data_IF_520575185992
#
_entry.id   IF_520575185992
#
_cell.length_a   1.000
_cell.length_b   1.000
_cell.length_c   1.000
_cell.angle_alpha   90.00
_cell.angle_beta   90.00
_cell.angle_gamma   90.00
#
_symmetry.space_group_name_H-M   'P 1'
#
loop_
_entity.id
_entity.type
_entity.pdbx_description
1 polymer ?
#
# COMPACT_ATOMS: atom_id res chain seq x y z
N UNK A 1 -16.34 14.26 2.34
CA UNK A 1 -15.13 14.73 1.91
C UNK A 1 -14.25 13.80 3.14
N UNK A 2 -13.61 13.05 1.90
CA UNK A 2 -12.53 12.26 2.35
C UNK A 2 -11.05 13.08 3.24
N UNK A 3 -11.17 12.63 4.50
CA UNK A 3 -9.83 12.82 5.20
C UNK A 3 -8.36 12.67 4.24
N UNK A 4 -7.59 13.69 4.49
CA UNK A 4 -6.35 13.79 4.07
C UNK A 4 -5.50 13.54 5.31
N UNK A 5 -4.97 12.03 5.40
CA UNK A 5 -4.28 11.40 6.12
C UNK A 5 -2.57 11.07 5.69
N UNK A 6 -2.18 11.05 6.61
CA UNK A 6 -0.65 10.24 5.93
C UNK A 6 -0.47 8.95 5.84
N UNK A 7 0.36 8.42 5.20
CA UNK A 7 0.08 7.00 4.74
C UNK A 7 0.60 5.76 6.14
N UNK A 8 1.62 6.90 6.84
CA UNK A 8 1.95 6.54 8.75
C UNK A 8 0.67 6.54 9.33
N UNK A 9 -0.08 7.22 9.43
CA UNK A 9 -1.32 7.21 10.20
C UNK A 9 -2.22 6.40 9.62
N UNK A 10 -2.41 6.20 8.35
CA UNK A 10 -3.63 4.60 7.60
C UNK A 10 -2.87 3.54 8.14
N UNK A 11 -1.50 3.23 8.16
CA UNK A 11 -0.55 2.08 8.89
C UNK A 11 -1.17 1.73 10.18
N UNK A 12 -0.63 3.02 11.13
CA UNK A 12 -1.21 2.77 12.83
C UNK A 12 -2.70 2.59 12.94
N UNK A 13 -3.59 3.21 11.97
CA UNK A 13 -4.81 2.67 12.00
C UNK A 13 -5.41 1.07 11.57
N UNK A 14 -4.91 0.48 10.38
CA UNK A 14 -4.77 -0.74 10.49
C UNK A 14 -3.83 -1.53 10.99
N UNK A 15 -2.81 -1.00 11.65
CA UNK A 15 -2.37 -1.78 12.88
C UNK A 15 -3.01 -2.13 13.95
N UNK A 16 -4.04 -1.17 14.46
CA UNK A 16 -4.94 -1.56 15.54
C UNK A 16 -5.82 -2.83 15.14
N UNK A 17 -6.14 -2.79 14.20
CA UNK A 17 -7.07 -3.85 13.95
C UNK A 17 -6.51 -5.54 13.35
N UNK A 18 -5.35 -5.20 13.00
CA UNK A 18 -4.46 -6.39 12.24
C UNK A 18 -3.76 -7.42 13.20
N UNK A 19 -3.85 -8.91 12.65
CA UNK A 19 -2.82 -9.62 13.68
C UNK A 19 -1.39 -9.80 13.44
N UNK A 20 -0.92 -9.18 12.29
CA UNK A 20 -0.05 -9.12 11.84
C UNK A 20 0.60 -8.18 10.91
N UNK A 21 1.98 -7.94 10.81
CA UNK A 21 2.30 -6.61 10.24
C UNK A 21 1.92 -7.26 8.25
N UNK A 22 2.11 -8.44 8.38
CA UNK A 22 1.72 -8.70 6.56
C UNK A 22 0.44 -8.60 6.79
N UNK A 23 -0.68 -8.72 7.66
CA UNK A 23 -1.73 -8.52 7.25
C UNK A 23 -2.41 -6.81 6.83
N UNK A 24 -1.65 -5.87 7.54
CA UNK A 24 -1.12 -4.55 7.86
C UNK A 24 -0.93 -3.99 6.25
N UNK A 25 0.24 -4.78 5.78
CA UNK A 25 1.03 -4.52 4.61
C UNK A 25 -0.61 -4.26 3.63
N UNK A 26 -0.88 -5.94 3.29
CA UNK A 26 -2.10 -6.63 2.81
C UNK A 26 -3.01 -5.73 2.50
N UNK A 27 -3.58 -5.11 3.92
CA UNK A 27 -4.66 -4.63 4.02
C UNK A 27 -4.62 -3.06 3.16
N UNK A 28 -3.43 -2.55 3.74
CA UNK A 28 -2.71 -1.12 2.97
C UNK A 28 -2.88 -1.09 1.41
N UNK A 29 -2.31 -2.12 1.04
CA UNK A 29 -2.38 -2.50 0.00
C UNK A 29 -3.30 -2.58 -0.94
N UNK A 30 -4.20 -3.62 -0.55
CA UNK A 30 -5.58 -3.74 -1.15
C UNK A 30 -6.61 -2.19 -0.53
N UNK A 31 -6.23 -1.03 0.27
CA UNK A 31 -6.98 -0.26 0.31
C UNK A 31 -6.68 0.86 -0.77
N UNK A 32 -5.79 0.70 -1.26
CA UNK A 32 -5.33 1.88 -2.75
C UNK A 32 -5.23 1.17 -3.60
N UNK A 33 -5.14 0.03 -3.77
CA UNK A 33 -4.94 -0.27 -5.16
C UNK A 33 -6.57 -0.50 -5.74
N UNK A 34 -7.26 -0.99 -4.63
CA UNK A 34 -8.30 -0.66 -5.05
C UNK A 34 -9.24 0.92 -5.12
N UNK A 35 -8.43 1.76 -4.94
CA UNK A 35 -9.76 3.38 -5.01
C UNK A 35 -9.79 3.56 -4.03
N UNK A 36 -9.84 2.89 -3.00
CA UNK A 36 -10.62 3.14 -1.67
C UNK A 36 -9.84 4.26 -0.81
N UNK A 37 -8.16 4.40 -1.20
CA UNK A 37 -7.14 5.22 -0.47
C UNK A 37 -6.76 5.72 -2.05
N UNK A 38 -6.50 7.13 -1.98
CA UNK A 38 -5.95 7.72 -3.18
C UNK A 38 -4.70 8.19 -2.37
N UNK A 39 -3.61 8.03 -3.07
CA UNK A 39 -2.40 8.63 -2.78
C UNK A 39 -2.22 10.01 -4.00
N UNK A 40 -1.71 10.95 -2.75
CA UNK A 40 -2.15 12.48 -3.10
C UNK A 40 -0.46 12.89 -3.19
N UNK A 41 -0.14 14.02 -4.04
CA UNK A 41 1.50 14.88 -4.37
C UNK A 41 2.11 13.90 -5.72
N UNK A 42 3.48 14.06 -5.28
CA UNK A 42 4.35 13.08 -6.35
C UNK A 42 3.68 11.61 -6.80
N UNK A 43 3.18 10.93 -5.69
CA UNK A 43 2.46 9.56 -5.77
C UNK A 43 0.72 9.57 -6.44
N UNK A 44 0.02 10.93 -6.96
CA UNK A 44 -1.18 10.49 -7.08
C UNK A 44 -1.67 9.78 -8.13
N UNK A 45 -2.50 8.73 -8.07
CA UNK A 45 -2.55 7.44 -9.01
C UNK A 45 -1.85 6.50 -9.24
N UNK A 46 -1.15 6.68 -7.93
CA UNK A 46 0.06 5.64 -8.16
C UNK A 46 -0.56 4.07 -7.16
N UNK A 47 -0.13 3.58 -7.58
CA UNK A 47 -0.91 1.97 -7.37
C UNK A 47 0.93 0.82 -6.88
N UNK A 48 0.39 -0.04 -6.30
CA UNK A 48 1.04 -0.84 -5.18
C UNK A 48 1.62 -1.76 -6.33
N UNK A 49 2.70 -1.94 -6.76
CA UNK A 49 3.10 -3.14 -8.13
C UNK A 49 3.08 -4.75 -7.23
N UNK A 50 2.78 -5.82 -7.45
CA UNK A 50 2.51 -6.87 -6.36
C UNK A 50 3.07 -8.02 -7.84
N UNK A 51 3.51 -7.62 -8.42
CA UNK A 51 4.61 -8.30 -9.77
C UNK A 51 5.58 -8.69 -8.27
N UNK A 52 6.11 -10.08 -8.08
CA UNK A 52 6.84 -10.53 -7.43
C UNK A 52 8.59 -9.87 -8.04
N UNK A 53 9.26 -9.48 -7.40
CA UNK A 53 10.45 -9.08 -7.96
C UNK A 53 11.36 -10.39 -8.18
N UNK A 54 10.66 -10.72 -9.23
CA UNK A 54 11.97 -11.63 -10.38
C UNK A 54 13.16 -11.00 -10.34
N UNK A 55 14.40 -11.54 -9.57
CA UNK A 55 15.57 -11.06 -9.80
C UNK A 55 15.79 -11.51 -11.67
N UNK A 56 15.91 -10.77 -12.35
CA UNK A 56 16.24 -10.87 -13.79
C UNK A 56 17.64 -11.64 -14.06
N UNK A 57 17.39 -13.20 -13.93
CA UNK A 57 18.64 -13.82 -14.16
C UNK A 57 19.53 -13.46 -15.16
N UNK A 58 20.71 -12.64 -15.04
CA UNK A 58 21.50 -12.13 -15.63
C UNK A 58 21.84 -13.45 -17.26
N UNK A 59 21.57 -13.13 -18.21
CA UNK A 59 21.56 -14.36 -19.31
C UNK A 59 22.90 -14.15 -19.57
N UNK A 60 23.77 -15.83 -19.15
CA UNK A 60 25.29 -15.58 -19.50
C UNK A 60 25.46 -15.94 -21.15
#
# INVERSE_FOLDING_TARGET
MAPNITLLELVNEVATHAGSDAEVVATVVYLVNSGRVRLCGSFKGARFDLSPDIPRRAAA
#
